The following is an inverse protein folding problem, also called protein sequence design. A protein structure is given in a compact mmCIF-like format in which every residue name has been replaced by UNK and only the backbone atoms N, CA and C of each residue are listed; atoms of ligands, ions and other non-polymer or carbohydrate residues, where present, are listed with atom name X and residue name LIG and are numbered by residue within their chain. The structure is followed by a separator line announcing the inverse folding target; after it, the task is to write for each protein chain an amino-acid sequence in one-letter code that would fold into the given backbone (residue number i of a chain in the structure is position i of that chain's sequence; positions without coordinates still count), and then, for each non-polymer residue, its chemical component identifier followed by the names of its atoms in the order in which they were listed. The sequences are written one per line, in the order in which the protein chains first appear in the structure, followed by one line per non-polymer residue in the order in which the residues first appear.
data_IF_140121641880
#
_entry.id   IF_140121641880
#
_cell.length_a   1.000
_cell.length_b   1.000
_cell.length_c   1.000
_cell.angle_alpha   90.00
_cell.angle_beta   90.00
_cell.angle_gamma   90.00
#
_symmetry.space_group_name_H-M   'P 1'
#
loop_
_entity.id
_entity.type
_entity.pdbx_description
1 polymer ?
#
# COMPACT_ATOMS: atom_id res chain seq x y z
N UNK A 1 3.18 2.94 34.01
CA UNK A 1 3.92 3.26 33.41
C UNK A 1 3.28 3.26 31.56
N UNK A 2 3.41 4.32 31.06
CA UNK A 2 2.65 5.20 29.56
C UNK A 2 2.88 3.38 28.51
N UNK A 3 2.01 2.84 28.32
CA UNK A 3 2.53 1.78 27.40
C UNK A 3 1.75 2.50 26.04
N UNK A 4 3.05 2.89 25.04
CA UNK A 4 2.49 2.95 23.82
C UNK A 4 1.19 1.89 22.76
N UNK A 5 0.20 2.43 22.67
CA UNK A 5 -0.54 1.50 21.90
C UNK A 5 -0.56 1.18 20.78
N UNK A 6 0.19 0.64 19.69
CA UNK A 6 -0.14 0.11 18.66
C UNK A 6 -0.37 -0.63 18.25
N UNK A 7 -0.53 -1.65 19.03
CA UNK A 7 -1.12 -3.18 19.41
C UNK A 7 -1.89 -3.52 17.50
N UNK A 8 -3.31 -2.30 17.70
CA UNK A 8 -4.00 -2.61 16.09
C UNK A 8 -3.48 -1.68 14.73
N UNK A 9 -2.90 -0.82 15.17
CA UNK A 9 -1.74 -0.62 13.82
C UNK A 9 -0.35 -1.59 13.64
N UNK A 10 -0.19 -2.01 14.51
CA UNK A 10 1.52 -2.96 14.50
C UNK A 10 0.42 -4.21 13.62
N UNK A 11 -0.97 -4.66 13.83
CA UNK A 11 -1.17 -6.03 13.33
C UNK A 11 -1.53 -5.61 11.51
N UNK A 12 -2.18 -4.32 11.49
CA UNK A 12 -2.92 -3.86 10.01
C UNK A 12 -1.26 -3.85 9.17
N UNK A 13 -0.44 -3.11 10.14
CA UNK A 13 1.17 -2.90 9.64
C UNK A 13 1.60 -4.24 8.81
N UNK A 14 1.25 -4.96 9.76
CA UNK A 14 2.00 -6.36 9.28
C UNK A 14 1.04 -7.30 7.78
N UNK A 15 -0.63 -7.17 8.04
CA UNK A 15 -1.09 -7.32 6.38
C UNK A 15 -0.41 -6.52 5.55
N UNK A 16 -0.12 -5.70 5.70
CA UNK A 16 0.57 -4.54 4.50
C UNK A 16 1.57 -5.46 3.95
N UNK A 17 2.68 -5.66 4.99
CA UNK A 17 3.68 -5.90 4.94
C UNK A 17 3.89 -7.68 4.08
N UNK A 18 3.01 -8.55 4.65
CA UNK A 18 2.69 -9.47 4.49
C UNK A 18 2.46 -9.69 2.80
N UNK A 19 1.23 -8.15 1.82
CA UNK A 19 1.04 -8.35 0.89
C UNK A 19 2.21 -8.16 0.16
N UNK A 20 2.88 -6.93 0.53
CA UNK A 20 3.75 -6.44 -0.54
C UNK A 20 5.01 -7.60 -0.46
N UNK A 21 5.01 -8.41 0.61
CA UNK A 21 5.89 -9.65 0.17
C UNK A 21 5.66 -10.71 -0.46
N UNK A 22 4.11 -10.56 -0.67
CA UNK A 22 3.41 -11.33 -1.74
C UNK A 22 3.29 -10.97 -3.03
N UNK A 23 3.64 -9.75 -3.62
CA UNK A 23 3.58 -9.76 -4.83
C UNK A 23 5.30 -9.20 -5.11
N UNK A 24 6.12 -9.04 -4.37
CA UNK A 24 7.61 -9.87 -4.46
C UNK A 24 7.58 -11.32 -5.14
N UNK A 25 6.90 -12.00 -4.36
CA UNK A 25 7.17 -13.23 -4.46
C UNK A 25 6.88 -13.55 -5.93
N UNK A 26 5.85 -12.99 -6.52
CA UNK A 26 4.77 -13.26 -8.04
C UNK A 26 5.24 -12.35 -8.55
N UNK A 27 6.43 -11.32 -8.78
CA UNK A 27 7.13 -10.52 -9.40
C UNK A 27 7.88 -11.30 -11.02
N UNK A 28 8.22 -12.36 -11.21
CA UNK A 28 8.61 -13.06 -12.24
C UNK A 28 7.97 -13.70 -12.69
N UNK A 29 6.78 -14.37 -12.09
CA UNK A 29 5.88 -15.20 -12.80
C UNK A 29 4.70 -15.17 -12.92
N UNK A 30 4.08 -13.27 -12.59
CA UNK A 30 2.91 -12.87 -12.80
C UNK A 30 2.62 -11.77 -13.90
N UNK A 31 1.57 -11.33 -14.40
CA UNK A 31 1.84 -10.38 -14.90
C UNK A 31 2.06 -8.49 -14.53
N UNK A 32 2.60 -7.84 -15.02
CA UNK A 32 3.37 -7.21 -13.98
C UNK A 32 1.74 -6.24 -13.20
N UNK A 33 0.95 -5.37 -14.44
CA UNK A 33 0.47 -4.76 -14.23
C UNK A 33 -0.34 -4.62 -12.62
N UNK A 34 -1.20 -6.13 -12.40
CA UNK A 34 -1.71 -5.94 -11.04
C UNK A 34 -1.03 -5.79 -9.83
N UNK A 35 0.08 -6.32 -10.35
CA UNK A 35 1.09 -6.24 -8.83
C UNK A 35 1.60 -4.98 -8.54
N UNK A 36 1.84 -4.05 -9.67
CA UNK A 36 2.63 -2.65 -9.54
C UNK A 36 0.67 -1.78 -9.22
N UNK A 37 -0.07 -1.89 -9.40
CA UNK A 37 -1.60 -1.68 -9.33
C UNK A 37 -1.87 -1.31 -7.64
N UNK A 38 -1.69 -3.13 -7.43
CA UNK A 38 -1.55 -3.42 -6.22
C UNK A 38 -1.04 -2.22 -5.21
N UNK A 39 0.53 -2.60 -5.28
CA UNK A 39 1.57 -1.17 -4.28
C UNK A 39 1.16 -0.08 -5.06
N UNK A 40 0.89 0.24 -5.87
CA UNK A 40 0.47 1.69 -5.89
C UNK A 40 -0.61 2.52 -5.11
N UNK A 41 -1.90 1.55 -4.90
CA UNK A 41 -2.92 1.60 -3.93
C UNK A 41 -2.00 2.08 -2.66
N UNK A 42 -1.13 0.90 -1.93
CA UNK A 42 0.26 1.61 -0.97
C UNK A 42 0.23 2.47 -0.92
N UNK A 43 1.25 3.07 -1.94
CA UNK A 43 2.17 4.04 -1.96
C UNK A 43 1.09 5.31 -2.03
N UNK A 44 0.01 5.36 -2.79
CA UNK A 44 -0.93 6.68 -2.79
C UNK A 44 -1.24 6.83 -1.70
N UNK A 45 -1.76 6.17 -0.54
CA UNK A 45 -2.01 5.92 0.94
C UNK A 45 -1.08 6.43 1.47
N UNK A 46 -0.20 6.14 1.62
CA UNK A 46 1.38 6.37 2.37
C UNK A 46 1.41 8.05 1.52
N UNK A 47 1.73 8.11 0.87
CA UNK A 47 1.66 9.60 -0.20
C UNK A 47 1.08 10.97 0.66
N UNK A 48 -0.37 10.17 0.72
CA UNK A 48 -1.48 11.15 1.90
C UNK A 48 -1.39 11.63 2.67
N UNK A 49 -1.10 9.97 3.91
CA UNK A 49 -0.87 10.56 5.09
C UNK A 49 0.24 11.41 5.65
N UNK A 50 1.79 11.03 4.63
CA UNK A 50 2.60 11.61 5.45
C UNK A 50 2.86 12.77 4.58
N UNK A 51 2.69 13.22 3.34
CA UNK A 51 2.87 14.42 2.93
C UNK A 51 1.70 14.96 1.60
N UNK A 52 0.77 15.00 2.18
CA UNK A 52 -1.14 14.87 1.75
C UNK A 52 -0.75 15.06 0.25
N UNK A 53 0.07 13.97 -0.35
CA UNK A 53 0.14 13.81 -1.80
C UNK A 53 -0.70 12.13 -1.87
N UNK A 54 -2.12 12.94 -2.75
CA UNK A 54 -2.96 11.49 -3.18
C UNK A 54 -2.73 11.54 -4.41
N UNK A 55 -2.10 11.72 -5.50
CA UNK A 55 -1.71 11.47 -6.68
C UNK A 55 -1.57 9.83 -7.06
N UNK A 56 -2.01 9.48 -8.09
CA UNK A 56 -1.96 8.16 -8.25
C UNK A 56 -0.09 8.11 -9.16
N UNK A 57 0.46 7.57 -8.26
CA UNK A 57 2.11 7.22 -8.90
C UNK A 57 2.04 6.94 -10.12
N UNK A 58 1.66 6.36 -10.85
CA UNK A 58 1.86 5.26 -11.86
C UNK A 58 1.22 6.52 -13.13
N UNK A 59 0.56 7.45 -13.27
CA UNK A 59 -0.06 8.48 -13.75
C UNK A 59 1.10 8.29 -14.99
N UNK A 60 2.06 8.38 -14.85
CA UNK A 60 2.84 9.05 -15.68
C UNK A 60 4.35 8.07 -16.06
N UNK A 61 4.52 6.79 -14.94
CA UNK A 61 5.69 6.05 -14.68
C UNK A 61 5.36 4.59 -14.87
N UNK A 62 3.83 4.38 -15.40
CA UNK A 62 3.60 3.20 -15.14
C UNK A 62 4.54 2.16 -16.22
N UNK A 63 4.94 2.50 -17.61
CA UNK A 63 5.22 1.51 -18.41
C UNK A 63 6.79 1.71 -18.46
N UNK A 64 7.54 2.38 -17.64
CA UNK A 64 8.94 2.51 -17.11
C UNK A 64 8.86 1.28 -16.47
N UNK A 65 8.34 1.04 -15.16
CA UNK A 65 7.97 0.02 -14.03
C UNK A 65 7.81 -1.61 -14.60
N UNK A 66 6.74 -1.24 -15.41
CA UNK A 66 6.87 -2.36 -16.58
C UNK A 66 7.45 -3.28 -17.22
N UNK A 67 9.09 -2.40 -17.22
CA UNK A 67 9.53 -3.06 -18.55
C UNK A 67 10.12 -4.27 -17.79
N UNK A 68 10.80 -4.90 -16.59
CA UNK A 68 11.03 -6.09 -16.49
C UNK A 68 10.88 -6.45 -15.01
N UNK A 69 11.04 -7.70 -14.39
CA UNK A 69 10.44 -8.17 -12.85
C UNK A 69 11.66 -7.20 -12.16
N UNK A 70 12.85 -6.87 -12.84
CA UNK A 70 13.52 -6.21 -11.63
C UNK A 70 13.14 -4.52 -11.01
N UNK A 71 12.43 -3.74 -12.27
CA UNK A 71 11.95 -3.20 -12.35
C UNK A 71 11.08 -2.75 -10.95
N UNK A 72 9.95 -3.85 -11.02
CA UNK A 72 8.76 -3.84 -10.42
C UNK A 72 9.79 -4.43 -9.02
N UNK A 73 9.87 -5.51 -8.62
CA UNK A 73 10.66 -5.29 -7.49
C UNK A 73 11.48 -4.32 -6.65
N UNK A 74 12.42 -3.37 -7.61
CA UNK A 74 12.74 -2.00 -6.87
C UNK A 74 11.46 -1.22 -6.83
N UNK A 75 10.13 -1.28 -7.01
CA UNK A 75 9.13 -0.38 -7.03
C UNK A 75 8.54 -0.61 -5.76
N UNK A 76 8.52 -2.47 -5.63
CA UNK A 76 7.66 -3.20 -4.01
C UNK A 76 8.52 -2.42 -3.16
N UNK A 77 10.06 -2.51 -3.05
CA UNK A 77 10.84 -2.09 -2.06
C UNK A 77 10.70 -0.47 -2.04
N UNK A 78 10.71 0.39 -2.62
CA UNK A 78 10.39 2.16 -2.26
C UNK A 78 9.02 1.85 -1.64
N UNK A 79 7.94 1.09 -2.21
CA UNK A 79 6.59 0.84 -1.67
C UNK A 79 6.86 0.79 -0.17
N UNK A 80 7.36 -0.22 0.08
CA UNK A 80 8.11 -1.03 1.35
C UNK A 80 8.40 0.16 2.77
N UNK A 81 9.23 0.63 1.65
CA UNK A 81 10.04 1.69 2.35
C UNK A 81 9.11 3.02 2.74
N UNK A 82 8.06 3.57 2.33
CA UNK A 82 7.10 4.47 2.28
C UNK A 82 6.27 4.01 3.43
N UNK A 83 6.09 2.39 3.05
CA UNK A 83 5.00 2.12 4.45
C UNK A 83 5.47 1.81 5.57
N UNK A 84 6.74 1.73 5.78
CA UNK A 84 7.44 1.81 7.17
C UNK A 84 7.51 3.14 7.87
N UNK A 85 7.88 4.28 6.72
CA UNK A 85 7.87 5.23 7.08
C UNK A 85 6.42 5.75 7.84
N UNK A 86 5.14 5.68 6.89
CA UNK A 86 3.86 5.96 7.77
C UNK A 86 3.09 5.12 8.40
N UNK A 87 3.64 4.46 8.76
CA UNK A 87 2.88 3.57 9.74
C UNK A 87 3.95 3.75 11.71
N UNK A 88 5.09 4.41 10.84
CA UNK A 88 6.01 4.44 12.09
C UNK A 88 5.67 5.80 12.78
N UNK A 89 4.78 6.71 12.46
CA UNK A 89 4.02 7.77 13.16
C UNK A 89 2.68 7.51 13.73
N UNK A 90 2.18 6.66 13.46
CA UNK A 90 0.13 6.06 13.69
C UNK A 90 0.62 5.10 14.90
N UNK A 91 -0.47 5.68 15.80
CA UNK A 91 -0.59 4.82 17.13
C UNK A 91 -2.33 4.39 17.03
N UNK A 92 -2.59 3.17 17.90
CA UNK A 92 -3.93 2.94 17.83
C UNK A 92 -5.10 4.30 18.57
N UNK A 93 -4.36 5.58 18.82
CA UNK A 93 -5.22 6.51 19.30
C UNK A 93 -5.29 7.51 17.73
N UNK A 94 -4.45 7.35 16.90
CA UNK A 94 -4.48 8.31 15.64
C UNK A 94 -5.98 7.21 14.58
N UNK A 95 -6.20 5.98 14.79
CA UNK A 95 -7.06 4.71 13.95
C UNK A 95 -8.54 5.52 13.78
N UNK A 96 -9.10 6.77 14.97
CA UNK A 96 -9.98 7.40 14.75
C UNK A 96 -10.18 8.76 14.64
N UNK A 97 -9.14 9.52 13.93
CA UNK A 97 -8.78 10.56 13.47
C UNK A 97 -9.23 10.50 12.16
N UNK A 98 -10.08 11.70 12.20
CA UNK A 98 -10.53 12.18 10.41
C UNK A 98 -9.84 12.64 10.10
N UNK A 99 -9.05 12.17 8.58
CA UNK A 99 -8.20 12.39 7.54
C UNK A 99 -9.30 13.19 6.14
N UNK A 100 -8.66 14.36 6.14
CA UNK A 100 -9.04 14.92 4.72
C UNK A 100 -8.31 14.13 3.54
N UNK A 101 -9.81 14.30 2.53
CA UNK A 101 -9.02 13.35 0.97
C UNK A 101 -9.45 14.53 -0.16
N UNK A 102 -8.60 14.22 -1.22
CA UNK A 102 -9.12 15.45 -1.98
C UNK A 102 -10.74 15.57 -2.65
N UNK A 103 -11.30 14.49 -2.18
CA UNK A 103 -12.79 14.73 -2.84
C UNK A 103 -13.39 15.82 -1.55
N UNK A 104 -13.00 16.47 -0.92
CA UNK A 104 -13.48 17.28 0.09
C UNK A 104 -14.01 16.49 1.35
N UNK A 105 -14.05 15.05 1.39
CA UNK A 105 -14.74 14.56 2.89
C UNK A 105 -13.56 13.89 3.63
N UNK A 106 -14.15 14.07 4.69
CA UNK A 106 -13.25 13.21 5.74
C UNK A 106 -13.72 11.83 6.13
N UNK A 107 -12.67 11.15 6.06
CA UNK A 107 -12.59 9.50 6.70
C UNK A 107 -11.58 9.64 8.16
N UNK A 108 -12.07 8.38 8.69
CA UNK A 108 -11.53 7.75 9.70
C UNK A 108 -10.20 7.46 8.72
N UNK A 109 -9.03 7.42 9.72
CA UNK A 109 -8.03 6.74 9.49
C UNK A 109 -7.79 4.62 9.32
N UNK A 110 -8.42 4.80 10.11
CA UNK A 110 -9.11 3.09 10.19
C UNK A 110 -9.55 2.60 8.84
N UNK A 111 -10.79 3.60 8.56
CA UNK A 111 -11.31 3.04 6.91
C UNK A 111 -10.06 3.47 6.23
N UNK A 112 -9.78 4.17 5.89
CA UNK A 112 -8.79 4.71 4.89
C UNK A 112 -7.58 3.20 4.62
N UNK A 113 -7.16 2.76 5.49
CA UNK A 113 -6.09 2.35 5.69
C UNK A 113 -7.37 0.56 5.38
N UNK A 114 -8.14 -0.02 5.91
CA UNK A 114 -8.64 -1.07 5.29
C UNK A 114 -9.26 -0.78 4.22
N UNK A 115 -9.98 0.04 3.66
CA UNK A 115 -10.01 0.17 2.50
C UNK A 115 -8.84 -0.05 1.06
N UNK A 116 -7.76 0.43 1.72
CA UNK A 116 -6.54 0.69 1.00
C UNK A 116 -6.22 -0.87 0.47
N UNK A 117 -5.95 -1.86 2.16
CA UNK A 117 -6.17 -3.25 2.14
C UNK A 117 -6.71 -4.07 0.82
N UNK A 118 -8.11 -3.66 1.49
CA UNK A 118 -8.63 -4.28 0.48
C UNK A 118 -8.87 -4.26 -1.26
N UNK A 119 -8.87 -2.86 -1.42
CA UNK A 119 -8.16 -2.65 -2.78
C UNK A 119 -6.55 -3.32 -3.49
N UNK A 120 -5.57 -3.40 -3.01
CA UNK A 120 -4.91 -3.39 -2.85
C UNK A 120 -4.48 -4.91 -2.77
N UNK A 121 -5.52 -5.95 -2.08
CA UNK A 121 -5.46 -7.24 -2.29
C UNK A 121 -6.58 -7.58 -3.31
N UNK A 122 -7.19 -7.06 -3.73
CA UNK A 122 -7.83 -7.47 -4.94
C UNK A 122 -7.23 -7.51 -6.45
N UNK A 123 -6.32 -6.58 -6.38
CA UNK A 123 -5.49 -6.10 -7.48
C UNK A 123 -4.40 -7.42 -7.50
N UNK A 124 -4.01 -8.21 -6.12
CA UNK A 124 -2.93 -8.67 -5.76
C UNK A 124 -3.45 -10.34 -6.52
N UNK A 125 -5.04 -10.40 -5.81
CA UNK A 125 -5.71 -11.79 -6.34
C UNK A 125 -5.86 -12.03 -7.90
N UNK A 126 -5.86 -11.17 -8.20
CA UNK A 126 -5.94 -10.85 -9.84
C UNK A 126 -4.74 -11.49 -10.42
N UNK A 127 -3.49 -11.12 -10.12
CA UNK A 127 -2.12 -11.18 -10.40
C UNK A 127 -2.08 -12.79 -10.58
N UNK A 128 -2.65 -13.15 -8.70
CA UNK A 128 -2.45 -14.37 -8.76
C UNK A 128 -3.47 -15.58 -9.73
N UNK A 129 -4.29 -15.32 -9.92
CA UNK A 129 -5.02 -15.73 -10.58
C UNK A 129 -4.80 -15.94 -12.20
N UNK A 130 -4.38 -14.55 -12.75
CA UNK A 130 -3.46 -14.54 -14.02
C UNK A 130 -2.06 -15.90 -14.23
N UNK A 131 -1.40 -15.96 -13.50
CA UNK A 131 -0.32 -16.88 -12.92
C UNK A 131 -0.73 -17.97 -13.18
N UNK A 132 -2.24 -18.19 -12.74
CA UNK A 132 -2.51 -19.69 -13.17
C UNK A 132 -3.13 -19.90 -14.27
N UNK A 133 -3.35 -19.28 -14.97
CA UNK A 133 -3.83 -19.22 -16.48
C UNK A 133 -2.88 -19.67 -17.41
#
# INVERSE_FOLDING_TARGET
MVKTDREIVHQIDAEFASLLKSLKDLARSAPPEDLVRSAAAIEQMCGGLTANLWDDPFEWTLPETLSNADRVVEYLDEVDRARRRAFSSIDDAALTKLISVPSGESRLLISLLLETLVKASEFRGRAGVQKNM
#
